data_IF_547492098590
#
_entry.id   IF_547492098590
#
_cell.length_a   1.000
_cell.length_b   1.000
_cell.length_c   1.000
_cell.angle_alpha   90.00
_cell.angle_beta   90.00
_cell.angle_gamma   90.00
#
_symmetry.space_group_name_H-M   'P 1'
#
loop_
_entity.id
_entity.type
_entity.pdbx_description
1 polymer ?
#
# COMPACT_ATOMS: atom_id res chain seq x y z
N UNK A 1 -20.43 -6.96 -21.73
CA UNK A 1 -19.65 -6.91 -20.62
C UNK A 1 -18.68 -5.35 -20.85
N UNK A 2 -18.00 -5.42 -22.23
CA UNK A 2 -17.66 -4.07 -22.90
C UNK A 2 -18.06 -3.09 -22.30
N UNK A 3 -19.38 -2.80 -22.67
CA UNK A 3 -20.34 -1.61 -22.00
C UNK A 3 -20.11 -1.26 -21.12
N UNK A 4 -20.04 -1.95 -20.14
CA UNK A 4 -19.80 -1.99 -18.65
C UNK A 4 -18.64 -1.42 -18.07
N UNK A 5 -17.27 -2.16 -19.09
CA UNK A 5 -16.76 -2.07 -18.57
C UNK A 5 -16.09 -0.40 -18.86
N UNK A 6 -16.52 0.32 -20.33
CA UNK A 6 -16.02 1.52 -20.29
C UNK A 6 -17.32 2.36 -19.40
N UNK A 7 -18.55 1.99 -18.75
CA UNK A 7 -19.07 2.98 -18.00
C UNK A 7 -18.27 3.05 -16.70
N UNK A 8 -17.57 1.80 -16.51
CA UNK A 8 -16.80 1.83 -14.94
C UNK A 8 -15.51 2.44 -15.34
N UNK A 9 -15.27 2.82 -16.24
CA UNK A 9 -13.56 3.50 -16.83
C UNK A 9 -14.05 5.17 -16.73
N UNK A 10 -14.86 5.70 -17.08
CA UNK A 10 -15.67 6.80 -16.91
C UNK A 10 -15.57 7.51 -15.70
N UNK A 11 -16.53 6.33 -14.93
CA UNK A 11 -16.94 6.27 -13.46
C UNK A 11 -15.69 6.85 -12.60
N UNK A 12 -14.57 5.79 -13.06
CA UNK A 12 -13.07 6.00 -11.90
C UNK A 12 -12.60 6.97 -12.57
N UNK A 13 -12.44 7.29 -13.41
CA UNK A 13 -11.71 8.56 -14.21
C UNK A 13 -12.33 9.94 -13.64
N UNK A 14 -13.92 10.18 -13.56
CA UNK A 14 -14.64 11.25 -12.89
C UNK A 14 -14.24 11.39 -11.61
N UNK A 15 -14.25 10.19 -10.69
CA UNK A 15 -14.02 10.15 -9.75
C UNK A 15 -12.73 10.39 -8.75
N UNK A 16 -11.69 9.75 -9.79
CA UNK A 16 -9.91 10.55 -10.20
C UNK A 16 -10.01 11.70 -10.08
N UNK A 17 -10.77 12.85 -10.37
CA UNK A 17 -10.40 13.94 -10.73
C UNK A 17 -11.00 14.87 -9.73
N UNK A 18 -12.31 14.17 -9.29
CA UNK A 18 -13.41 14.79 -8.60
C UNK A 18 -12.94 15.00 -6.96
N UNK A 19 -12.68 13.91 -6.30
CA UNK A 19 -12.57 13.87 -5.22
C UNK A 19 -11.68 12.84 -4.65
N UNK A 20 -10.77 11.90 -5.16
CA UNK A 20 -9.70 11.08 -4.94
C UNK A 20 -8.42 12.20 -4.06
N UNK A 21 -8.24 13.27 -4.46
CA UNK A 21 -6.85 14.13 -3.76
C UNK A 21 -6.63 13.85 -2.23
N UNK A 22 -8.21 14.22 -1.86
CA UNK A 22 -7.97 14.19 0.11
C UNK A 22 -8.21 12.91 0.37
N UNK A 23 -8.53 11.98 0.01
CA UNK A 23 -8.33 10.60 0.34
C UNK A 23 -6.81 10.02 -0.15
N UNK A 24 -5.99 10.14 -0.95
CA UNK A 24 -5.38 9.63 -1.34
C UNK A 24 -4.19 10.07 -0.60
N UNK A 25 -3.96 11.54 0.20
CA UNK A 25 -3.30 12.19 0.76
C UNK A 25 -3.42 11.43 1.90
N UNK A 26 -4.82 11.57 2.79
CA UNK A 26 -4.92 10.11 4.19
C UNK A 26 -4.43 9.16 3.74
N UNK A 27 -4.36 8.35 2.83
CA UNK A 27 -3.95 6.42 2.30
C UNK A 27 -2.28 7.19 2.65
N UNK A 28 -1.74 7.78 1.61
CA UNK A 28 -0.85 8.15 1.69
C UNK A 28 0.65 8.14 3.29
N UNK A 29 -0.37 9.10 4.30
CA UNK A 29 -0.23 9.18 5.62
C UNK A 29 -0.18 7.90 5.85
N UNK A 30 -0.80 7.28 6.24
CA UNK A 30 -1.15 5.47 6.62
C UNK A 30 -0.29 4.65 6.03
N UNK A 31 0.13 4.52 4.47
CA UNK A 31 0.81 3.85 4.21
C UNK A 31 2.27 4.25 4.64
N UNK A 32 2.59 5.31 5.06
CA UNK A 32 3.91 5.65 5.35
C UNK A 32 4.46 4.78 6.70
N UNK A 33 3.33 5.00 7.81
CA UNK A 33 3.33 4.72 9.08
C UNK A 33 3.43 3.35 9.04
N UNK A 34 2.56 2.64 8.32
CA UNK A 34 2.62 1.01 8.19
C UNK A 34 4.26 0.61 7.21
N UNK A 35 4.42 1.32 6.38
CA UNK A 35 6.40 0.99 5.67
C UNK A 35 6.76 1.29 6.74
N UNK A 36 7.28 2.40 7.48
CA UNK A 36 8.13 2.15 8.51
C UNK A 36 7.78 0.50 9.69
N UNK A 37 6.23 0.49 9.97
CA UNK A 37 6.90 -0.37 10.87
C UNK A 37 7.35 -1.65 10.48
N UNK A 38 6.46 -1.80 9.07
CA UNK A 38 6.97 -3.23 8.38
C UNK A 38 8.31 -3.17 8.38
N UNK A 39 9.62 -1.76 8.26
CA UNK A 39 10.85 -2.06 7.89
C UNK A 39 11.31 -2.42 8.88
N UNK A 40 11.05 -1.87 10.53
CA UNK A 40 11.25 -1.88 11.96
C UNK A 40 11.27 -3.35 11.82
N UNK A 41 9.71 -3.91 11.76
CA UNK A 41 9.79 -5.56 11.75
C UNK A 41 10.79 -6.43 10.86
N UNK A 42 10.80 -5.67 9.88
CA UNK A 42 11.99 -6.17 9.05
C UNK A 42 13.53 -6.65 9.10
N UNK A 43 13.84 -5.05 9.91
CA UNK A 43 15.24 -4.94 10.71
C UNK A 43 15.25 -6.28 11.45
N UNK A 44 14.54 -6.50 12.30
CA UNK A 44 14.37 -7.25 13.67
C UNK A 44 14.29 -8.83 12.90
N UNK A 45 13.35 -8.68 12.31
CA UNK A 45 13.44 -10.21 11.82
C UNK A 45 14.69 -10.56 10.80
N UNK A 46 15.06 -9.86 10.20
CA UNK A 46 16.50 -9.95 9.60
C UNK A 46 18.10 -9.95 10.82
N UNK A 47 17.87 -9.70 11.77
CA UNK A 47 18.79 -9.59 12.87
C UNK A 47 18.48 -10.94 13.14
N UNK A 48 17.18 -11.16 14.01
CA UNK A 48 16.69 -11.98 14.30
C UNK A 48 17.23 -13.52 13.49
N UNK A 49 17.18 -13.49 12.38
CA UNK A 49 17.89 -14.79 11.67
C UNK A 49 19.13 -14.87 11.64
N UNK A 50 19.84 -13.21 11.27
CA UNK A 50 20.78 -13.88 11.39
C UNK A 50 21.62 -14.03 12.46
N UNK A 51 20.85 -13.64 13.56
CA UNK A 51 21.64 -14.07 15.04
C UNK A 51 21.14 -15.71 14.99
N UNK A 52 19.82 -16.36 14.68
CA UNK A 52 19.32 -17.24 14.66
C UNK A 52 19.94 -18.20 14.12
N UNK A 53 21.33 -18.36 13.00
CA UNK A 53 21.88 -19.18 12.38
C UNK A 53 22.59 -20.02 13.16
N UNK A 54 21.90 -20.49 13.75
CA UNK A 54 22.35 -22.07 14.35
C UNK A 54 21.34 -23.26 13.94
N UNK A 55 22.50 -23.72 12.32
CA UNK A 55 21.86 -24.41 11.97
C UNK A 55 20.77 -25.65 12.63
N UNK A 56 19.91 -26.66 11.98
CA UNK A 56 20.02 -28.16 11.56
C UNK A 56 20.83 -28.23 10.14
#
# INVERSE_FOLDING_TARGET
>A
MLQWALIFLVVALIAGIFGFGGIASASAGIAQVLFVIFLVLFVVAMVARALNGRTP
#
